data_IF_156633470468
#
_entry.id   IF_156633470468
#
_cell.length_a   1.000
_cell.length_b   1.000
_cell.length_c   1.000
_cell.angle_alpha   90.00
_cell.angle_beta   90.00
_cell.angle_gamma   90.00
#
_symmetry.space_group_name_H-M   'P 1'
#
loop_
_entity.id
_entity.type
_entity.pdbx_description
1 polymer ?
#
# COMPACT_ATOMS: atom_id res chain seq x y z
N UNK A 1 -15.23 -24.81 -33.18
CA UNK A 1 -15.79 -24.47 -32.09
C UNK A 1 -15.84 -24.88 -30.80
N UNK A 2 -16.57 -26.15 -30.69
CA UNK A 2 -16.99 -26.31 -29.14
C UNK A 2 -15.40 -27.26 -28.70
N UNK A 3 -14.63 -27.84 -29.73
CA UNK A 3 -12.82 -27.53 -29.32
C UNK A 3 -11.80 -26.32 -28.83
N UNK A 4 -12.58 -25.13 -29.44
CA UNK A 4 -11.77 -24.25 -29.38
C UNK A 4 -11.86 -23.68 -28.01
N UNK A 5 -13.38 -24.14 -27.30
CA UNK A 5 -13.77 -23.54 -25.50
C UNK A 5 -13.19 -24.34 -24.89
N UNK A 6 -13.82 -25.59 -25.56
CA UNK A 6 -12.88 -27.01 -24.69
C UNK A 6 -11.49 -26.77 -24.23
N UNK A 7 -10.71 -26.29 -25.49
CA UNK A 7 -9.15 -26.05 -25.04
C UNK A 7 -9.18 -24.84 -24.31
N UNK A 8 -9.86 -23.91 -24.48
CA UNK A 8 -9.48 -22.45 -24.06
C UNK A 8 -10.19 -22.52 -22.15
N UNK A 9 -11.14 -23.15 -21.79
CA UNK A 9 -11.61 -23.99 -20.39
C UNK A 9 -10.57 -24.73 -19.84
N UNK A 10 -9.74 -25.73 -20.52
CA UNK A 10 -8.68 -26.42 -19.88
C UNK A 10 -7.86 -25.34 -19.60
N UNK A 11 -7.37 -24.68 -20.25
CA UNK A 11 -6.09 -23.51 -20.48
C UNK A 11 -6.34 -23.19 -19.10
N UNK A 12 -7.50 -22.67 -19.30
CA UNK A 12 -8.02 -21.57 -17.88
C UNK A 12 -7.83 -22.41 -16.61
N UNK A 13 -8.22 -23.69 -16.72
CA UNK A 13 -8.21 -24.37 -15.18
C UNK A 13 -6.73 -24.91 -14.87
N UNK A 14 -6.20 -24.88 -15.97
CA UNK A 14 -4.38 -25.25 -15.44
C UNK A 14 -4.17 -24.01 -15.01
N UNK A 15 -4.01 -23.18 -15.89
CA UNK A 15 -3.51 -21.55 -14.78
C UNK A 15 -4.23 -21.44 -13.42
N UNK A 16 -5.38 -21.33 -13.58
CA UNK A 16 -6.02 -21.41 -11.77
C UNK A 16 -4.78 -22.37 -10.82
N UNK A 17 -4.69 -23.50 -11.52
CA UNK A 17 -3.75 -24.31 -10.66
C UNK A 17 -2.45 -24.21 -10.73
N UNK A 18 -1.90 -23.32 -11.69
CA UNK A 18 -0.29 -23.01 -11.55
C UNK A 18 0.07 -22.85 -10.69
N UNK A 19 1.68 -23.19 -10.35
CA UNK A 19 2.42 -22.63 -9.22
C UNK A 19 2.30 -21.54 -8.97
N UNK A 20 2.00 -20.44 -10.19
CA UNK A 20 2.26 -19.06 -9.72
C UNK A 20 0.85 -18.34 -9.24
N UNK A 21 -0.31 -18.85 -9.40
CA UNK A 21 -1.33 -18.74 -8.70
C UNK A 21 -1.41 -19.04 -7.42
N UNK A 22 -1.25 -20.56 -7.22
CA UNK A 22 -0.84 -20.63 -5.74
C UNK A 22 0.37 -19.96 -4.92
N UNK A 23 1.04 -19.67 -5.41
CA UNK A 23 2.14 -18.46 -4.84
C UNK A 23 1.52 -17.49 -4.32
N UNK A 24 0.70 -16.52 -5.53
CA UNK A 24 0.13 -15.56 -5.36
C UNK A 24 -0.89 -15.46 -4.37
N UNK A 25 -1.86 -16.24 -4.10
CA UNK A 25 -2.87 -16.57 -3.35
C UNK A 25 -2.39 -16.95 -1.93
N UNK A 26 -1.39 -17.86 -2.12
CA UNK A 26 -0.76 -17.60 -0.15
C UNK A 26 0.01 -16.58 -0.20
N UNK A 27 0.48 -15.80 -0.78
CA UNK A 27 1.33 -14.31 -0.48
C UNK A 27 0.28 -13.23 -0.77
N UNK A 28 -0.76 -13.49 -1.06
CA UNK A 28 -2.29 -12.52 -1.14
C UNK A 28 -2.60 -12.79 0.84
N UNK A 29 -2.68 -14.16 1.39
CA UNK A 29 -3.04 -14.10 2.34
C UNK A 29 -2.14 -14.12 3.64
N UNK A 30 -0.84 -14.05 3.43
CA UNK A 30 0.20 -14.11 4.08
C UNK A 30 0.25 -12.39 4.05
N UNK A 31 0.11 -11.61 3.28
CA UNK A 31 0.43 -9.78 3.47
C UNK A 31 -0.73 -9.68 4.37
N UNK A 32 -1.70 -9.98 3.75
CA UNK A 32 -3.24 -9.47 4.39
C UNK A 32 -3.52 -9.70 5.84
N UNK A 33 -3.08 -11.11 6.34
CA UNK A 33 -3.16 -11.76 7.48
C UNK A 33 -1.96 -11.18 8.61
N UNK A 34 -1.05 -10.92 7.76
CA UNK A 34 0.30 -10.48 8.67
C UNK A 34 -0.05 -9.14 9.24
N UNK A 35 -0.75 -7.90 8.33
CA UNK A 35 -1.24 -6.66 8.69
C UNK A 35 -2.28 -6.48 9.56
N UNK A 36 -3.71 -7.61 9.50
CA UNK A 36 -4.45 -7.68 10.52
C UNK A 36 -4.07 -7.87 11.82
N UNK A 37 -3.54 -9.39 11.92
CA UNK A 37 -3.21 -9.99 12.84
C UNK A 37 -2.09 -8.78 13.46
N UNK A 38 -1.33 -8.29 13.47
CA UNK A 38 -0.20 -7.38 14.28
C UNK A 38 -1.24 -6.07 14.47
N UNK A 39 -1.83 -5.85 13.71
CA UNK A 39 -3.18 -4.71 14.27
C UNK A 39 -3.95 -5.17 15.52
N UNK A 40 -4.57 -6.22 15.27
CA UNK A 40 -5.40 -6.72 16.78
C UNK A 40 -4.29 -7.29 17.85
N UNK A 41 -3.44 -7.65 17.08
CA UNK A 41 -1.87 -7.55 18.81
C UNK A 41 -1.68 -6.23 19.70
N UNK A 42 -2.02 -5.17 18.67
CA UNK A 42 -2.42 -3.72 19.33
C UNK A 42 -2.97 -3.37 20.17
N UNK A 43 -4.30 -3.52 19.30
CA UNK A 43 -5.25 -3.49 20.52
C UNK A 43 -5.21 -4.79 21.94
N UNK A 44 -4.49 -5.89 21.82
CA UNK A 44 -4.31 -6.75 22.75
C UNK A 44 -3.03 -6.51 23.80
N UNK A 45 -2.37 -6.09 22.91
CA UNK A 45 -1.31 -5.73 24.01
C UNK A 45 -1.63 -4.34 24.59
N UNK A 46 -2.15 -3.24 23.78
CA UNK A 46 -2.76 -2.47 24.91
C UNK A 46 -4.08 -2.85 26.20
N UNK A 47 -5.00 -3.96 26.08
CA UNK A 47 -5.68 -4.42 26.59
C UNK A 47 -4.71 -4.71 28.03
N UNK A 48 -3.46 -5.13 27.78
CA UNK A 48 -2.62 -5.94 28.69
C UNK A 48 -2.15 -4.83 29.80
N UNK A 49 -1.38 -4.05 29.09
CA UNK A 49 -1.22 -2.78 29.69
C UNK A 49 -2.01 -1.96 30.65
N UNK A 50 -3.17 -2.10 30.18
CA UNK A 50 -4.16 -1.40 30.32
C UNK A 50 -4.83 -1.62 31.85
N UNK A 51 -4.93 -3.46 32.21
CA UNK A 51 -5.32 -4.30 32.68
C UNK A 51 -6.59 -4.13 32.90
N UNK A 52 -6.91 -4.22 31.13
CA UNK A 52 -8.63 -4.85 30.81
C UNK A 52 -8.37 -6.16 30.55
N UNK A 53 -9.41 -6.79 30.74
CA UNK A 53 -9.57 -8.21 30.63
C UNK A 53 -9.76 -8.43 29.03
N UNK A 54 -9.19 -9.61 28.43
CA UNK A 54 -9.86 -9.89 26.75
C UNK A 54 -10.15 -11.48 27.21
N UNK A 55 -11.11 -11.49 26.77
CA UNK A 55 -12.30 -12.72 26.42
C UNK A 55 -11.90 -13.78 25.51
N UNK A 56 -11.51 -13.16 23.98
CA UNK A 56 -11.00 -13.54 23.09
C UNK A 56 -10.04 -13.06 21.98
N UNK A 57 -9.00 -13.95 22.12
CA UNK A 57 -7.78 -13.09 20.34
C UNK A 57 -8.45 -14.38 19.89
N UNK A 58 -8.69 -13.44 18.35
CA UNK A 58 -8.77 -14.53 16.87
C UNK A 58 -8.01 -14.14 15.95
N UNK A 59 -7.47 -15.09 15.25
CA UNK A 59 -7.09 -15.28 14.33
C UNK A 59 -7.73 -15.79 13.43
N UNK A 60 -8.36 -14.59 12.10
CA UNK A 60 -9.27 -15.37 11.06
C UNK A 60 -10.92 -15.10 11.60
N UNK A 61 -11.62 -15.57 10.37
CA UNK A 61 -13.34 -15.17 10.60
C UNK A 61 -14.10 -16.60 10.28
N UNK A 62 -15.03 -16.96 10.24
CA UNK A 62 -16.08 -17.74 10.30
C UNK A 62 -16.11 -18.80 11.24
N UNK A 63 -15.96 -20.37 10.77
CA UNK A 63 -16.34 -21.40 11.55
C UNK A 63 -14.56 -21.70 11.92
N UNK A 64 -14.67 -21.92 13.62
CA UNK A 64 -13.97 -21.92 14.85
C UNK A 64 -13.60 -23.33 14.17
N UNK A 65 -11.34 -23.33 13.78
CA UNK A 65 -10.97 -24.71 13.23
C UNK A 65 -10.52 -25.34 14.37
N UNK A 66 -9.66 -24.18 15.25
CA UNK A 66 -8.76 -24.37 16.80
C UNK A 66 -9.01 -23.47 17.77
N UNK A 67 -8.82 -23.69 18.94
CA UNK A 67 -9.39 -23.22 20.25
C UNK A 67 -8.50 -23.56 21.31
N UNK A 68 -7.60 -22.93 21.61
CA UNK A 68 -6.81 -23.02 22.95
C UNK A 68 -6.73 -22.03 23.94
N UNK A 69 -6.30 -21.84 25.13
CA UNK A 69 -5.72 -21.35 26.21
C UNK A 69 -7.19 -21.68 27.50
N UNK A 70 -6.22 -21.57 28.28
CA UNK A 70 -6.64 -21.98 29.80
C UNK A 70 -6.35 -20.76 31.23
N UNK A 71 -6.31 -19.96 30.37
CA UNK A 71 -6.83 -18.72 31.34
C UNK A 71 -7.81 -17.86 30.91
N UNK A 72 -7.67 -16.32 31.34
CA UNK A 72 -8.64 -15.30 31.03
C UNK A 72 -9.61 -15.34 29.49
N UNK A 73 -8.09 -15.40 28.78
CA UNK A 73 -8.00 -15.07 27.19
C UNK A 73 -8.45 -16.45 26.59
N UNK A 74 -9.09 -17.41 25.60
CA UNK A 74 -9.30 -18.11 24.47
C UNK A 74 -9.17 -17.35 23.44
N UNK A 75 -8.09 -18.17 22.75
CA UNK A 75 -7.44 -17.69 21.55
C UNK A 75 -7.66 -18.75 20.52
N UNK A 76 -8.59 -17.98 19.47
CA UNK A 76 -9.05 -18.99 18.64
C UNK A 76 -8.28 -18.73 16.90
N UNK A 77 -8.33 -20.00 16.26
CA UNK A 77 -7.91 -20.24 14.57
C UNK A 77 -9.12 -20.63 14.21
N UNK A 78 -9.85 -19.51 12.71
CA UNK A 78 -10.63 -19.74 11.97
C UNK A 78 -10.19 -19.66 10.66
N UNK A 79 -11.50 -20.58 9.95
CA UNK A 79 -11.18 -20.89 8.78
C UNK A 79 -11.08 -20.39 7.30
N UNK A 80 -11.41 -18.58 7.99
CA UNK A 80 -11.14 -17.53 6.82
C UNK A 80 -9.83 -16.33 6.82
N UNK A 81 -8.40 -17.05 6.88
CA UNK A 81 -7.58 -15.87 7.35
C UNK A 81 -7.32 -14.77 6.81
N UNK A 82 -8.35 -13.95 6.50
CA UNK A 82 -8.50 -12.24 6.02
C UNK A 82 -8.70 -11.83 7.73
N UNK A 83 -8.31 -11.57 8.04
CA UNK A 83 -8.44 -10.89 9.48
C UNK A 83 -7.92 -11.34 10.96
N UNK A 84 -8.76 -10.69 11.71
CA UNK A 84 -9.20 -11.12 13.38
C UNK A 84 -10.20 -10.42 14.15
N UNK A 85 -9.87 -10.50 15.18
CA UNK A 85 -10.13 -9.63 16.13
C UNK A 85 -9.87 -9.87 17.96
N UNK A 86 -10.11 -8.85 18.70
CA UNK A 86 -9.85 -9.03 20.03
C UNK A 86 -11.03 -8.76 20.52
N UNK A 87 -11.83 -9.44 21.48
CA UNK A 87 -12.64 -8.88 22.47
C UNK A 87 -12.41 -9.07 23.83
N UNK A 88 -12.12 -7.75 24.17
CA UNK A 88 -12.13 -7.33 25.51
C UNK A 88 -13.50 -7.65 26.19
N UNK A 89 -13.06 -7.40 27.74
CA UNK A 89 -14.48 -7.87 28.29
C UNK A 89 -15.13 -6.78 28.85
N UNK A 90 -16.66 -6.72 29.00
CA UNK A 90 -17.91 -6.19 29.25
C UNK A 90 -18.05 -5.50 27.59
N UNK A 91 -19.12 -4.86 27.52
CA UNK A 91 -19.49 -3.94 26.24
C UNK A 91 -18.99 -2.72 26.15
N UNK A 92 -18.39 -2.77 24.83
CA UNK A 92 -17.61 -0.97 24.83
C UNK A 92 -18.89 -0.28 25.21
N UNK A 93 -19.96 -0.15 25.17
CA UNK A 93 -21.05 1.40 25.34
C UNK A 93 -21.68 0.61 26.38
N UNK A 94 -21.35 -0.12 27.28
CA UNK A 94 -22.18 -0.35 28.49
C UNK A 94 -22.60 0.63 29.71
N UNK A 95 -23.86 0.75 30.07
CA UNK A 95 -24.30 1.78 30.81
C UNK A 95 -23.32 1.44 32.49
N UNK A 96 -23.04 2.49 33.06
CA UNK A 96 -22.67 2.74 34.25
C UNK A 96 -23.24 1.46 35.45
N UNK A 97 -24.35 1.34 35.40
CA UNK A 97 -25.14 0.31 35.84
C UNK A 97 -24.84 -1.66 35.42
N UNK A 98 -24.07 -1.53 34.34
CA UNK A 98 -23.80 -2.86 33.45
C UNK A 98 -22.41 -3.17 33.92
N UNK A 99 -21.92 -2.45 34.30
CA UNK A 99 -20.33 -2.32 34.39
C UNK A 99 -20.37 -3.56 35.56
N UNK A 100 -19.56 -4.51 35.80
CA UNK A 100 -19.86 -5.38 36.41
C UNK A 100 -17.91 -5.91 37.22
N UNK A 101 -17.26 -5.17 36.61
CA UNK A 101 -15.65 -5.47 36.83
C UNK A 101 -14.72 -4.54 36.41
N UNK A 102 -14.09 -4.11 37.13
CA UNK A 102 -13.08 -2.52 36.84
C UNK A 102 -12.36 -2.98 36.08
N UNK A 103 -12.11 -3.95 35.30
CA UNK A 103 -11.14 -4.65 34.52
C UNK A 103 -11.81 -4.76 33.51
N UNK A 104 -13.14 -4.52 33.38
CA UNK A 104 -13.83 -4.67 31.75
C UNK A 104 -13.48 -3.09 31.29
N UNK A 105 -13.55 -3.13 29.50
CA UNK A 105 -13.70 -2.18 28.95
C UNK A 105 -14.01 -0.60 29.22
N UNK A 106 -15.48 -0.80 29.82
CA UNK A 106 -16.16 0.02 29.58
C UNK A 106 -15.92 0.87 31.07
N UNK A 107 -15.37 -0.45 32.24
CA UNK A 107 -14.98 0.80 33.39
C UNK A 107 -13.85 1.62 33.14
N UNK A 108 -12.82 1.68 31.98
CA UNK A 108 -11.70 2.71 32.20
C UNK A 108 -12.10 3.62 31.17
N UNK A 109 -11.37 4.57 32.11
CA UNK A 109 -12.10 6.20 31.29
C UNK A 109 -11.10 6.23 30.03
N UNK A 110 -12.01 7.16 29.35
CA UNK A 110 -11.96 7.68 28.13
C UNK A 110 -10.95 7.72 27.17
N UNK A 111 -9.81 8.03 27.97
CA UNK A 111 -8.40 8.46 27.29
C UNK A 111 -7.79 6.84 27.10
N UNK A 112 -8.12 6.12 28.02
CA UNK A 112 -7.44 4.69 27.96
C UNK A 112 -8.47 3.65 27.19
N UNK A 113 -9.30 4.20 27.02
CA UNK A 113 -10.00 3.21 25.92
C UNK A 113 -9.93 3.82 24.59
N UNK A 114 -9.80 5.32 24.15
CA UNK A 114 -8.58 5.62 23.04
C UNK A 114 -7.72 5.46 23.08
N UNK A 115 -6.99 5.21 23.54
CA UNK A 115 -5.34 4.63 23.45
C UNK A 115 -5.51 3.17 23.25
N UNK A 116 -6.59 2.07 24.05
CA UNK A 116 -6.52 0.61 23.51
C UNK A 116 -7.07 0.59 21.73
N UNK A 117 -7.87 1.83 21.09
CA UNK A 117 -8.46 1.57 19.91
C UNK A 117 -7.65 2.38 19.16
N UNK A 118 -6.62 3.15 19.57
CA UNK A 118 -5.02 3.90 18.92
C UNK A 118 -4.16 2.72 18.67
N UNK A 119 -4.03 1.37 19.84
CA UNK A 119 -2.83 1.10 19.21
C UNK A 119 -2.90 -0.24 18.55
N UNK A 120 -4.10 -0.34 17.93
CA UNK A 120 -4.33 -1.25 16.65
C UNK A 120 -3.57 0.11 15.34
N UNK A 121 -3.82 0.70 15.29
CA UNK A 121 -3.63 0.95 13.50
C UNK A 121 -2.06 1.99 14.02
N UNK A 122 -1.71 1.91 15.68
CA UNK A 122 -0.04 2.15 15.94
C UNK A 122 0.95 1.32 15.75
N UNK A 123 0.09 -0.09 15.44
CA UNK A 123 1.26 -0.84 15.64
C UNK A 123 1.01 -1.67 14.12
N UNK A 124 0.29 -1.21 13.41
CA UNK A 124 0.35 -1.43 11.92
C UNK A 124 1.62 -0.10 11.28
N UNK A 125 1.72 1.31 11.78
CA UNK A 125 2.96 2.08 11.68
C UNK A 125 4.07 1.30 12.27
N UNK A 126 3.84 0.74 13.43
CA UNK A 126 5.23 -0.36 13.84
C UNK A 126 5.56 -1.67 12.52
N UNK A 127 4.82 -2.07 12.41
CA UNK A 127 5.37 -3.02 11.63
C UNK A 127 5.46 -2.67 10.43
N UNK A 128 5.10 -1.13 9.60
CA UNK A 128 5.54 -1.14 8.71
C UNK A 128 7.18 -0.14 8.64
N UNK A 129 7.11 0.31 9.45
CA UNK A 129 8.70 1.03 10.24
C UNK A 129 9.35 -0.04 9.86
N UNK A 130 9.39 -1.36 10.87
CA UNK A 130 10.31 -1.92 10.37
C UNK A 130 10.59 -3.22 9.35
N UNK A 131 9.42 -3.49 8.85
CA UNK A 131 9.59 -3.93 7.52
C UNK A 131 10.55 -3.19 6.79
N UNK A 132 10.46 -1.58 6.18
CA UNK A 132 11.00 -0.48 6.03
C UNK A 132 12.55 -0.47 6.29
N UNK A 133 12.64 -0.83 7.31
CA UNK A 133 14.09 -0.31 7.81
C UNK A 133 14.65 -1.83 7.19
N UNK A 134 14.30 -3.18 7.16
CA UNK A 134 14.96 -4.25 6.76
C UNK A 134 15.01 -4.43 5.65
N UNK A 135 14.34 -3.54 4.79
CA UNK A 135 14.15 -3.45 3.63
C UNK A 135 15.43 -2.55 2.93
N UNK A 136 15.29 -1.27 3.54
CA UNK A 136 16.29 -0.60 3.52
C UNK A 136 17.84 -1.16 3.68
N UNK A 137 18.24 -1.62 4.59
CA UNK A 137 19.02 -2.39 4.98
C UNK A 137 19.53 -3.28 4.09
N UNK A 138 18.85 -3.81 3.27
CA UNK A 138 18.88 -4.71 2.54
C UNK A 138 19.44 -4.56 1.46
N UNK A 139 19.17 -3.99 0.42
CA UNK A 139 18.81 -3.39 -0.90
C UNK A 139 19.60 -1.88 -0.26
N UNK A 140 19.34 -0.72 -0.02
CA UNK A 140 20.13 -0.18 0.33
C UNK A 140 19.01 1.25 0.00
N UNK A 141 19.16 2.57 -0.06
CA UNK A 141 18.78 3.71 -0.42
C UNK A 141 18.53 4.00 -2.06
N UNK A 142 17.78 3.95 -2.68
CA UNK A 142 17.84 4.50 -4.47
C UNK A 142 18.34 5.59 -4.33
N UNK A 143 19.10 6.10 -5.33
CA UNK A 143 19.92 7.11 -5.67
C UNK A 143 18.89 8.17 -6.80
N UNK A 144 18.93 8.81 -5.64
CA UNK A 144 17.93 10.00 -6.36
C UNK A 144 18.51 10.97 -7.40
N UNK A 145 19.98 11.43 -7.60
CA UNK A 145 20.14 12.11 -8.61
C UNK A 145 20.61 11.55 -9.68
N UNK A 146 19.55 12.36 -10.54
CA UNK A 146 19.98 11.74 -12.30
C UNK A 146 20.40 11.51 -12.88
N UNK A 147 21.89 12.28 -12.76
CA UNK A 147 23.47 12.33 -13.50
C UNK A 147 24.06 11.29 -12.79
N UNK A 148 23.82 10.18 -11.77
CA UNK A 148 24.14 9.18 -11.76
C UNK A 148 23.75 8.13 -11.54
N UNK A 149 22.47 7.93 -12.54
CA UNK A 149 22.14 7.21 -12.73
C UNK A 149 21.85 6.39 -13.98
N UNK A 150 22.46 5.44 -14.81
CA UNK A 150 22.88 4.65 -15.82
C UNK A 150 21.30 5.32 -16.73
N UNK A 151 21.89 5.28 -17.87
CA UNK A 151 20.78 5.40 -18.95
C UNK A 151 20.08 3.76 -19.19
N UNK A 152 19.73 3.22 -18.42
CA UNK A 152 19.32 1.72 -18.45
C UNK A 152 17.25 1.72 -17.78
N UNK A 153 17.29 0.96 -18.86
CA UNK A 153 16.03 0.27 -18.93
C UNK A 153 15.06 -0.28 -17.67
N UNK A 154 14.32 -0.12 -16.71
CA UNK A 154 14.02 -1.05 -15.31
C UNK A 154 12.87 -1.33 -15.89
N UNK A 155 11.87 -0.57 -16.43
CA UNK A 155 10.75 -1.04 -16.53
C UNK A 155 10.01 -0.66 -18.12
N UNK A 156 9.31 -1.37 -18.61
CA UNK A 156 8.67 -0.98 -20.06
C UNK A 156 7.34 -1.27 -19.68
N UNK A 157 6.74 0.13 -20.54
CA UNK A 157 5.12 0.37 -19.89
C UNK A 157 3.76 -0.03 -20.96
N UNK A 158 3.15 -1.14 -20.71
CA UNK A 158 2.14 -1.71 -21.57
C UNK A 158 1.54 -0.52 -22.61
N UNK A 159 1.25 -1.15 -23.57
CA UNK A 159 0.53 -0.04 -24.45
C UNK A 159 1.57 1.18 -24.90
N UNK A 160 2.97 1.35 -24.69
CA UNK A 160 3.37 2.65 -24.89
C UNK A 160 4.26 2.35 -26.27
N UNK A 161 4.95 3.35 -26.87
CA UNK A 161 6.13 3.32 -27.96
C UNK A 161 7.32 2.20 -27.33
N UNK A 162 7.43 2.25 -26.13
CA UNK A 162 8.89 1.38 -26.07
C UNK A 162 8.61 0.06 -26.25
N UNK A 163 7.79 -0.15 -25.92
CA UNK A 163 7.09 -1.52 -25.82
C UNK A 163 6.70 -2.21 -27.63
N UNK A 164 6.04 -1.69 -27.99
CA UNK A 164 5.44 -1.94 -29.55
C UNK A 164 7.04 -1.82 -30.11
N UNK A 165 7.85 -1.13 -29.91
CA UNK A 165 9.32 -1.22 -30.86
C UNK A 165 10.42 -2.16 -29.84
N UNK A 166 10.03 -2.89 -29.56
CA UNK A 166 10.43 -4.29 -29.04
C UNK A 166 12.07 -3.35 -27.46
N UNK A 167 11.64 -2.40 -27.09
CA UNK A 167 12.56 -2.16 -25.88
C UNK A 167 12.30 -3.20 -24.87
N UNK A 168 12.93 -4.03 -24.03
CA UNK A 168 12.71 -4.32 -22.71
C UNK A 168 13.44 -3.94 -21.91
N UNK A 169 13.04 -4.42 -20.90
CA UNK A 169 14.03 -4.49 -19.34
C UNK A 169 15.76 -4.88 -19.63
N UNK A 170 15.98 -4.21 -18.68
CA UNK A 170 17.57 -4.17 -18.89
C UNK A 170 18.48 -3.73 -20.13
N UNK A 171 17.56 -3.11 -21.29
CA UNK A 171 18.27 -2.51 -22.58
C UNK A 171 19.00 -1.09 -21.91
N UNK A 172 20.08 -0.60 -22.51
CA UNK A 172 21.03 -0.21 -22.06
C UNK A 172 20.54 0.95 -23.07
N UNK A 173 20.60 2.38 -23.11
CA UNK A 173 19.97 3.22 -24.25
C UNK A 173 21.69 4.25 -23.98
N UNK A 174 22.41 3.93 -25.57
CA UNK A 174 23.06 4.76 -26.11
C UNK A 174 23.62 6.12 -26.34
N UNK A 175 22.73 6.31 -27.21
CA UNK A 175 22.21 7.62 -28.19
C UNK A 175 20.59 8.06 -27.84
N UNK A 176 20.27 8.77 -28.37
CA UNK A 176 19.62 9.97 -28.69
C UNK A 176 19.64 10.69 -29.74
N UNK A 177 18.70 10.41 -30.95
CA UNK A 177 19.39 11.68 -31.78
C UNK A 177 20.71 11.64 -32.46
N UNK A 178 21.44 10.92 -32.37
CA UNK A 178 22.78 10.71 -32.52
C UNK A 178 23.55 11.58 -31.74
N UNK A 179 23.15 12.03 -30.26
CA UNK A 179 23.86 12.56 -28.93
C UNK A 179 23.95 11.45 -28.03
N UNK A 180 25.14 11.44 -27.73
CA UNK A 180 25.72 10.18 -27.04
C UNK A 180 24.75 10.15 -25.30
N UNK A 181 24.15 9.37 -24.77
CA UNK A 181 23.52 9.47 -23.25
C UNK A 181 24.28 8.88 -22.18
N UNK A 182 24.80 9.30 -21.15
CA UNK A 182 25.74 8.29 -19.74
C UNK A 182 24.77 8.32 -18.79
N UNK A 183 23.88 9.16 -18.37
CA UNK A 183 22.78 9.50 -17.86
C UNK A 183 21.82 9.19 -17.92
N UNK A 184 20.62 9.27 -16.64
CA UNK A 184 19.23 9.41 -16.84
C UNK A 184 18.99 10.71 -17.17
N UNK A 185 19.19 11.74 -16.46
CA UNK A 185 19.44 13.25 -16.97
C UNK A 185 19.42 13.59 -18.25
N UNK A 186 20.70 13.33 -18.95
CA UNK A 186 20.77 13.27 -20.35
C UNK A 186 19.79 12.58 -21.12
N UNK A 187 19.47 11.19 -20.95
CA UNK A 187 18.86 10.49 -21.79
C UNK A 187 17.18 11.00 -21.82
N UNK A 188 16.43 11.94 -20.70
CA UNK A 188 15.52 12.25 -20.61
C UNK A 188 14.92 14.00 -20.86
N UNK A 189 16.54 14.36 -21.38
CA UNK A 189 16.30 15.81 -21.58
C UNK A 189 16.88 15.72 -23.07
N UNK A 190 17.35 14.82 -23.70
CA UNK A 190 17.35 14.42 -25.21
C UNK A 190 16.16 14.09 -25.66
N UNK A 191 15.38 13.57 -25.30
CA UNK A 191 13.98 12.99 -25.80
C UNK A 191 13.20 13.82 -25.78
N UNK A 192 13.14 15.09 -24.25
CA UNK A 192 12.04 16.00 -24.42
C UNK A 192 12.51 17.36 -25.33
N UNK A 193 14.15 17.35 -25.82
CA UNK A 193 14.55 17.97 -27.13
C UNK A 193 13.99 17.89 -28.49
N UNK A 194 13.53 16.44 -28.73
CA UNK A 194 12.71 16.45 -29.90
C UNK A 194 11.66 17.24 -30.16
N UNK A 195 11.82 17.71 -31.49
CA UNK A 195 10.39 18.67 -31.95
C UNK A 195 9.31 18.22 -31.61
N UNK A 196 7.92 18.40 -31.91
CA UNK A 196 7.09 17.72 -31.87
C UNK A 196 6.43 17.11 -32.89
N UNK A 197 6.15 15.86 -32.68
CA UNK A 197 5.52 15.03 -33.66
C UNK A 197 6.46 14.43 -34.51
N UNK A 198 8.22 14.95 -34.76
CA UNK A 198 9.01 13.78 -34.61
C UNK A 198 9.46 12.51 -34.07
N UNK A 199 9.62 11.66 -34.79
CA UNK A 199 10.09 10.18 -33.81
C UNK A 199 11.77 9.96 -33.42
N UNK A 200 11.96 9.70 -32.04
CA UNK A 200 13.12 9.62 -31.88
C UNK A 200 14.10 8.49 -32.11
N UNK A 201 14.85 8.76 -32.41
CA UNK A 201 16.13 8.15 -32.86
C UNK A 201 16.61 7.87 -31.71
N UNK A 202 16.48 6.08 -31.77
CA UNK A 202 17.45 5.14 -30.45
C UNK A 202 18.11 4.28 -30.73
N UNK A 203 18.92 4.30 -30.30
CA UNK A 203 20.31 3.45 -30.49
C UNK A 203 20.45 2.68 -28.90
N UNK A 204 19.96 1.62 -28.66
CA UNK A 204 20.23 0.63 -27.30
C UNK A 204 20.82 -0.36 -27.96
N UNK A 205 21.21 -1.24 -26.50
CA UNK A 205 22.28 -2.34 -26.70
C UNK A 205 21.32 -3.52 -26.15
N UNK A 206 21.13 -4.17 -26.86
CA UNK A 206 20.32 -5.20 -25.97
C UNK A 206 21.02 -6.74 -26.04
N UNK A 207 20.36 -7.44 -24.79
CA UNK A 207 21.52 -8.68 -25.14
C UNK A 207 22.92 -8.62 -25.88
N UNK A 208 23.90 -7.87 -25.23
CA UNK A 208 25.01 -7.56 -26.38
C UNK A 208 25.64 -7.37 -27.59
N UNK A 209 23.50 -7.12 -28.03
CA UNK A 209 23.79 -6.32 -29.61
C UNK A 209 23.43 -4.99 -29.59
N UNK A 210 23.63 -3.93 -30.64
CA UNK A 210 23.33 -2.55 -30.59
C UNK A 210 22.50 -2.32 -31.49
N UNK A 211 21.47 -1.92 -31.64
CA UNK A 211 19.89 -1.52 -32.23
C UNK A 211 19.99 -0.08 -32.43
N UNK A 212 19.10 0.73 -33.34
CA UNK A 212 19.02 1.45 -33.93
C UNK A 212 17.54 1.55 -34.50
N UNK A 213 16.61 2.04 -33.58
CA UNK A 213 15.45 2.57 -34.17
C UNK A 213 14.50 3.93 -33.71
N UNK A 214 13.64 4.05 -34.62
CA UNK A 214 13.00 5.51 -35.03
C UNK A 214 11.80 5.29 -34.06
N UNK A 215 11.42 5.53 -33.17
CA UNK A 215 10.40 5.45 -31.95
C UNK A 215 9.93 6.67 -31.61
N UNK A 216 8.39 6.40 -32.05
CA UNK A 216 7.38 7.84 -31.95
C UNK A 216 6.89 7.69 -30.56
N UNK A 217 7.29 9.40 -30.44
CA UNK A 217 6.76 9.86 -28.91
C UNK A 217 5.53 10.14 -29.05
N UNK A 218 5.03 9.95 -27.75
CA UNK A 218 3.26 10.06 -27.63
C UNK A 218 3.23 11.84 -27.25
N UNK A 219 2.27 12.06 -27.24
CA UNK A 219 1.45 13.50 -27.03
C UNK A 219 2.20 14.80 -25.86
N UNK A 220 3.28 13.46 -24.78
CA UNK A 220 3.52 14.03 -23.70
C UNK A 220 4.81 13.79 -24.03
N UNK A 221 5.42 13.72 -25.01
CA UNK A 221 6.93 13.07 -25.21
C UNK A 221 7.36 12.33 -24.57
N UNK A 222 7.03 11.00 -24.71
CA UNK A 222 6.95 9.83 -23.57
C UNK A 222 7.21 8.79 -24.21
N UNK A 223 8.62 7.67 -24.31
CA UNK A 223 8.65 6.28 -24.77
C UNK A 223 7.70 5.58 -24.45
N UNK A 224 7.91 5.28 -22.82
CA UNK A 224 7.17 4.57 -22.32
C UNK A 224 7.83 3.50 -21.54
N UNK A 225 9.17 4.00 -20.80
CA UNK A 225 9.96 2.88 -19.88
C UNK A 225 10.13 4.16 -18.98
N UNK A 226 10.54 3.34 -17.76
CA UNK A 226 11.19 3.74 -16.47
C UNK A 226 12.65 3.34 -16.48
N UNK A 227 13.36 4.35 -15.15
CA UNK A 227 14.58 3.77 -14.60
C UNK A 227 14.81 2.86 -14.18
N UNK A 228 15.93 2.01 -14.71
CA UNK A 228 16.19 0.90 -13.63
C UNK A 228 16.59 1.60 -12.21
N UNK A 229 16.39 1.37 -10.44
CA UNK A 229 17.09 1.96 -9.75
C UNK A 229 18.11 1.59 -9.72
N UNK A 230 19.03 2.47 -8.85
CA UNK A 230 20.28 1.84 -8.31
C UNK A 230 20.15 2.15 -6.85
N UNK A 231 20.78 1.23 -6.39
CA UNK A 231 20.76 1.57 -4.54
C UNK A 231 21.90 1.72 -4.00
N UNK A 232 22.47 2.77 -3.23
CA UNK A 232 23.68 2.63 -2.29
C UNK A 232 23.01 2.63 -1.11
N UNK A 233 24.11 1.55 -0.74
CA UNK A 233 24.16 0.90 1.00
C UNK A 233 24.66 1.84 1.76
N UNK A 234 23.44 1.50 2.69
CA UNK A 234 23.05 2.49 3.60
C UNK A 234 23.68 1.70 5.33
N UNK A 235 24.14 2.80 6.41
CA UNK A 235 24.28 2.34 7.40
C UNK A 235 22.92 2.25 8.43
N UNK A 236 23.48 1.46 9.30
CA UNK A 236 22.18 1.23 9.99
C UNK A 236 21.01 2.54 11.26
N UNK A 237 22.06 3.56 11.21
CA UNK A 237 21.66 4.96 11.67
C UNK A 237 20.70 5.37 10.43
N UNK A 238 20.74 5.42 9.47
CA UNK A 238 20.20 6.32 8.17
C UNK A 238 19.39 5.46 7.75
N UNK A 239 19.17 4.29 7.92
CA UNK A 239 17.98 3.54 7.77
C UNK A 239 17.16 3.07 8.59
N UNK A 240 17.28 3.77 10.05
CA UNK A 240 16.17 4.27 10.78
C UNK A 240 15.39 5.49 10.17
N UNK A 241 16.17 6.41 10.18
CA UNK A 241 15.48 7.97 9.63
C UNK A 241 14.89 7.76 8.34
N UNK A 242 15.19 7.01 7.01
CA UNK A 242 14.55 7.24 6.21
C UNK A 242 13.60 5.90 6.35
N UNK A 243 13.06 4.67 7.28
CA UNK A 243 12.14 4.23 7.61
C UNK A 243 11.19 5.13 7.96
N UNK A 244 11.55 5.72 8.98
CA UNK A 244 10.11 6.77 9.90
C UNK A 244 9.81 7.37 8.84
N UNK A 245 10.98 8.01 7.59
CA UNK A 245 10.71 8.99 7.10
C UNK A 245 9.48 8.26 6.06
N UNK A 246 9.58 7.13 5.68
CA UNK A 246 8.76 6.47 4.24
C UNK A 246 7.27 6.26 5.11
N UNK A 247 7.25 6.09 6.22
CA UNK A 247 5.82 6.11 6.80
C UNK A 247 4.77 7.35 7.01
N UNK A 248 5.92 8.68 7.28
CA UNK A 248 5.55 10.14 7.51
C UNK A 248 4.69 10.55 5.37
N UNK A 249 6.08 9.82 4.95
CA UNK A 249 6.13 9.91 3.24
C UNK A 249 4.38 9.70 2.72
N UNK A 250 4.39 8.61 3.15
CA UNK A 250 3.28 7.70 2.15
C UNK A 250 1.62 8.00 2.99
N UNK A 251 2.22 7.89 4.27
CA UNK A 251 0.79 9.02 4.67
C UNK A 251 0.49 10.37 4.47
N UNK A 252 1.27 11.09 4.54
CA UNK A 252 1.35 12.44 3.67
C UNK A 252 0.78 12.37 2.61
N UNK A 253 0.94 11.92 1.52
CA UNK A 253 0.85 11.51 -0.43
C UNK A 253 -0.50 11.02 -0.37
N UNK A 254 -0.56 9.78 0.77
CA UNK A 254 -1.92 9.80 0.53
C UNK A 254 -3.44 10.17 1.03
N UNK A 255 -2.95 11.14 2.57
CA UNK A 255 -3.48 12.19 2.88
C UNK A 255 -4.01 13.06 1.84
N UNK A 256 -2.94 14.04 1.50
CA UNK A 256 -2.95 14.77 0.42
C UNK A 256 -3.51 14.71 -0.98
N UNK A 257 -3.34 13.85 -1.35
CA UNK A 257 -4.38 12.81 -2.36
C UNK A 257 -5.48 13.03 -2.54
N UNK A 258 -5.89 12.49 -1.41
CA UNK A 258 -7.18 12.19 -0.75
C UNK A 258 -8.13 13.63 -1.01
N UNK A 259 -7.70 14.39 -0.42
CA UNK A 259 -7.69 15.90 0.05
C UNK A 259 -7.83 16.60 -1.81
N UNK A 260 -7.25 16.13 -2.26
CA UNK A 260 -7.12 17.06 -3.50
C UNK A 260 -8.05 16.34 -4.64
N UNK A 261 -7.93 15.96 -4.32
CA UNK A 261 -9.26 14.64 -5.07
C UNK A 261 -10.77 15.21 -4.83
N UNK A 262 -11.13 15.23 -3.27
CA UNK A 262 -12.39 16.10 -3.08
C UNK A 262 -12.53 17.25 -3.36
N UNK A 263 -11.10 18.15 -3.45
CA UNK A 263 -11.44 18.94 -3.22
C UNK A 263 -11.47 19.44 -4.65
N UNK A 264 -11.12 19.29 -6.21
CA UNK A 264 -11.06 19.11 -7.36
C UNK A 264 -12.33 18.42 -7.84
N UNK A 265 -13.28 17.74 -6.61
CA UNK A 265 -14.74 16.98 -7.59
C UNK A 265 -14.27 15.93 -7.93
N UNK A 266 -13.31 15.58 -8.31
CA UNK A 266 -12.95 14.41 -9.00
C UNK A 266 -12.32 12.71 -7.95
N UNK A 267 -13.23 11.67 -8.60
CA UNK A 267 -13.62 10.79 -7.83
C UNK A 267 -11.92 10.02 -7.78
N UNK A 268 -11.79 9.68 -6.07
CA UNK A 268 -10.61 8.65 -5.94
C UNK A 268 -10.30 7.66 -6.45
N UNK A 269 -9.51 7.70 -7.14
CA UNK A 269 -8.33 6.73 -7.88
C UNK A 269 -8.25 5.49 -6.36
N UNK A 270 -9.33 4.87 -5.95
CA UNK A 270 -8.63 3.97 -5.18
C UNK A 270 -8.90 2.60 -5.28
N UNK A 271 -7.48 1.32 -5.11
CA UNK A 271 -7.75 0.43 -5.47
C UNK A 271 -8.62 -0.50 -4.54
N UNK A 272 -9.51 -1.21 -4.92
CA UNK A 272 -10.37 -1.73 -4.53
C UNK A 272 -10.04 -3.14 -3.90
N UNK A 273 -10.55 -3.87 -3.40
CA UNK A 273 -10.41 -5.68 -3.36
C UNK A 273 -9.34 -6.24 -4.51
N UNK A 274 -9.84 -5.88 -5.36
CA UNK A 274 -9.67 -6.69 -6.62
C UNK A 274 -8.20 -6.08 -7.20
N UNK A 275 -8.00 -4.80 -7.40
CA UNK A 275 -6.71 -3.93 -7.52
C UNK A 275 -5.71 -4.40 -6.26
N UNK A 276 -5.94 -4.27 -5.41
CA UNK A 276 -5.10 -4.66 -3.96
C UNK A 276 -4.73 -6.48 -4.41
N UNK A 277 -5.41 -7.19 -4.53
CA UNK A 277 -5.17 -8.73 -4.90
C UNK A 277 -4.20 -8.67 -6.24
N UNK A 278 -4.22 -7.66 -7.09
CA UNK A 278 -3.45 -7.91 -8.22
C UNK A 278 -1.64 -7.40 -7.96
N UNK A 279 -2.11 -5.88 -7.37
CA UNK A 279 -1.01 -5.63 -7.17
C UNK A 279 0.15 -6.78 -5.97
N UNK A 280 -0.74 -7.06 -5.07
CA UNK A 280 -0.06 -7.87 -3.93
C UNK A 280 0.23 -9.19 -4.80
N UNK A 281 -0.31 -9.76 -5.55
CA UNK A 281 -0.15 -10.82 -6.48
C UNK A 281 1.11 -10.57 -7.52
N UNK A 282 1.27 -9.55 -7.94
CA UNK A 282 2.54 -9.02 -8.90
C UNK A 282 4.18 -8.84 -7.86
N UNK A 283 3.65 -8.09 -7.12
CA UNK A 283 4.36 -8.17 -6.00
C UNK A 283 5.14 -9.43 -5.46
N UNK A 284 4.90 -10.59 -5.19
CA UNK A 284 5.20 -11.83 -4.89
C UNK A 284 6.10 -12.51 -6.22
N UNK A 285 6.47 -12.25 -7.22
CA UNK A 285 6.93 -12.43 -8.33
C UNK A 285 8.26 -11.16 -8.65
N UNK A 286 7.98 -10.26 -7.50
CA UNK A 286 8.67 -8.99 -7.87
C UNK A 286 10.39 -8.93 -7.50
N UNK A 287 10.16 -10.11 -6.28
CA UNK A 287 11.37 -10.45 -5.18
C UNK A 287 11.14 -10.17 -4.49
N UNK A 288 11.47 -10.38 -2.88
CA UNK A 288 11.28 -10.58 -1.32
C UNK A 288 11.32 -9.27 -0.87
N UNK A 289 11.99 -8.07 -1.72
CA UNK A 289 12.35 -6.90 -1.41
C UNK A 289 10.93 -6.13 -1.45
N UNK A 290 10.30 -6.07 -2.67
CA UNK A 290 9.49 -5.85 -3.17
C UNK A 290 8.35 -5.79 -2.43
N UNK A 291 8.27 -7.19 -2.55
CA UNK A 291 6.95 -7.90 -2.07
C UNK A 291 7.12 -7.36 -0.18
N UNK A 292 8.02 -7.11 0.04
CA UNK A 292 7.94 -6.97 1.72
C UNK A 292 7.38 -5.30 1.95
N UNK A 293 8.70 -4.42 1.17
CA UNK A 293 8.01 -2.78 0.43
C UNK A 293 6.24 -3.06 0.60
N UNK A 294 6.09 -3.47 -0.12
CA UNK A 294 4.22 -3.09 -0.37
C UNK A 294 3.86 -3.99 1.08
N UNK A 295 4.08 -4.94 1.56
CA UNK A 295 3.11 -5.17 3.11
C UNK A 295 3.86 -3.63 3.76
N UNK A 296 4.75 -2.91 4.33
CA UNK A 296 4.88 -2.17 4.64
C UNK A 296 4.01 -1.25 4.27
N UNK A 297 3.50 -0.88 2.71
CA UNK A 297 2.85 0.48 2.57
C UNK A 297 1.24 -0.13 2.61
N UNK A 298 0.96 -1.07 2.57
CA UNK A 298 -0.56 -1.75 2.80
C UNK A 298 -0.55 -1.54 4.36
N UNK A 299 0.49 -1.92 5.11
CA UNK A 299 0.76 -1.59 6.88
C UNK A 299 0.24 0.13 7.01
N UNK A 300 0.62 1.09 6.58
CA UNK A 300 0.53 2.06 6.43
C UNK A 300 -0.62 2.52 6.31
N UNK A 301 -1.28 2.54 4.96
CA UNK A 301 -2.57 2.65 4.60
C UNK A 301 -3.39 1.92 5.05
N UNK A 302 -3.93 0.84 5.74
CA UNK A 302 -4.70 0.22 7.21
C UNK A 302 -4.16 0.76 8.63
N UNK A 303 -3.57 0.86 8.56
CA UNK A 303 -3.78 1.82 9.98
C UNK A 303 -3.61 3.33 9.81
N UNK A 304 -3.54 4.14 8.91
CA UNK A 304 -4.29 5.30 8.49
C UNK A 304 -5.71 5.70 8.12
N UNK A 305 -6.15 4.78 7.44
CA UNK A 305 -7.65 4.43 7.24
C UNK A 305 -8.15 3.91 8.34
N UNK A 306 -7.69 3.34 9.10
CA UNK A 306 -8.26 2.50 10.66
C UNK A 306 -8.58 4.25 11.66
N UNK A 307 -7.86 5.47 11.93
CA UNK A 307 -7.31 6.13 12.46
C UNK A 307 -8.74 7.47 11.72
N UNK A 308 -8.90 7.05 10.60
CA UNK A 308 -10.06 8.20 9.91
C UNK A 308 -11.71 8.00 10.62
N UNK A 309 -11.77 9.53 11.16
CA UNK A 309 -13.24 9.76 11.89
C UNK A 309 -14.45 9.20 11.43
N UNK A 310 -14.20 7.56 10.97
CA UNK A 310 -15.64 6.73 10.56
C UNK A 310 -16.40 6.09 11.56
N UNK A 311 -17.21 6.37 11.82
CA UNK A 311 -17.89 4.94 12.85
C UNK A 311 -17.70 4.01 12.24
N UNK A 312 -17.47 2.88 13.03
CA UNK A 312 -17.16 1.52 12.16
C UNK A 312 -15.54 1.34 12.34
N UNK A 313 -14.53 2.30 12.48
CA UNK A 313 -13.08 2.12 12.07
C UNK A 313 -12.88 2.30 13.46
N UNK A 314 -12.21 2.54 13.91
CA UNK A 314 -10.79 2.28 15.04
C UNK A 314 -10.65 3.82 15.83
N UNK A 315 -10.90 4.81 14.57
CA UNK A 315 -10.75 6.31 14.35
C UNK A 315 -11.91 7.04 15.25
N UNK A 316 -13.01 6.53 14.30
CA UNK A 316 -14.03 6.90 14.83
C UNK A 316 -15.00 6.42 16.35
N UNK A 317 -14.36 5.50 17.05
CA UNK A 317 -14.38 5.26 18.11
C UNK A 317 -13.76 6.28 19.27
N UNK A 318 -12.56 6.98 18.91
CA UNK A 318 -11.27 7.87 19.09
C UNK A 318 -12.17 8.62 19.26
N UNK A 319 -12.92 9.44 18.33
CA UNK A 319 -13.83 10.68 18.25
C UNK A 319 -14.71 10.24 19.31
N UNK A 320 -15.56 9.57 19.51
CA UNK A 320 -16.67 9.17 20.37
C UNK A 320 -16.18 9.36 22.28
N UNK A 321 -15.06 8.59 22.23
CA UNK A 321 -14.22 8.81 23.60
C UNK A 321 -14.14 10.24 23.90
N UNK A 322 -13.06 10.64 22.72
CA UNK A 322 -12.92 12.30 22.74
C UNK A 322 -14.56 12.93 23.61
N UNK A 323 -15.10 13.21 22.97
CA UNK A 323 -16.40 13.65 22.54
C UNK A 323 -16.68 13.43 24.23
N UNK A 324 -16.90 12.31 24.86
CA UNK A 324 -17.54 11.67 25.97
C UNK A 324 -16.58 12.51 27.46
N UNK A 325 -15.03 12.60 26.94
CA UNK A 325 -13.99 12.95 27.82
C UNK A 325 -14.43 14.65 28.14
N UNK A 326 -14.33 15.78 27.09
CA UNK A 326 -15.11 17.33 26.74
C UNK A 326 -16.28 16.97 27.21
N UNK A 327 -17.16 16.12 27.04
CA UNK A 327 -18.61 16.65 27.92
C UNK A 327 -19.33 16.32 29.27
N UNK A 328 -18.17 15.10 29.79
CA UNK A 328 -18.04 14.20 30.91
C UNK A 328 -19.17 13.61 31.14
N UNK A 329 -19.92 13.14 30.03
CA UNK A 329 -21.10 11.99 30.12
C UNK A 329 -20.55 10.84 28.92
N UNK A 330 -20.93 9.62 28.83
CA UNK A 330 -21.22 8.83 27.85
C UNK A 330 -22.03 9.30 26.84
N UNK A 331 -21.96 9.12 25.44
CA UNK A 331 -22.61 8.76 23.89
C UNK A 331 -23.05 7.81 24.24
N UNK A 332 -25.03 8.09 24.05
CA UNK A 332 -25.72 7.47 23.92
C UNK A 332 -25.91 6.04 23.09
N UNK A 333 -26.29 4.84 23.58
CA UNK A 333 -25.86 3.82 22.46
C UNK A 333 -26.82 3.89 21.40
N UNK A 334 -27.49 4.15 21.34
CA UNK A 334 -28.17 4.69 19.84
C UNK A 334 -28.24 5.72 19.34
N UNK A 335 -27.09 6.58 19.66
CA UNK A 335 -26.50 7.50 19.04
C UNK A 335 -25.07 6.90 18.00
N UNK A 336 -24.54 5.81 18.49
CA UNK A 336 -23.55 4.98 18.56
C UNK A 336 -23.75 4.02 17.46
N UNK A 337 -24.90 3.45 18.04
CA UNK A 337 -25.26 2.13 17.10
C UNK A 337 -26.16 2.82 15.12
N UNK A 338 -26.74 4.10 15.61
CA UNK A 338 -27.05 4.46 13.92
C UNK A 338 -25.60 5.41 13.58
N UNK A 339 -25.12 5.56 14.03
CA UNK A 339 -23.35 5.93 13.60
C UNK A 339 -22.70 5.53 12.73
N UNK A 340 -22.73 4.43 13.70
CA UNK A 340 -21.88 2.85 13.30
C UNK A 340 -22.93 2.32 12.17
N UNK A 341 -23.81 2.04 11.81
CA UNK A 341 -24.90 1.56 10.41
C UNK A 341 -24.23 2.45 9.59
N UNK A 342 -24.48 3.92 9.71
CA UNK A 342 -24.25 5.25 8.51
C UNK A 342 -23.00 4.72 8.58
N UNK A 343 -21.70 4.78 8.70
CA UNK A 343 -20.24 4.43 8.55
C UNK A 343 -20.13 3.25 8.05
N UNK A 344 -20.63 1.86 8.26
CA UNK A 344 -21.37 0.79 7.17
C UNK A 344 -21.79 0.84 6.15
N UNK A 345 -22.68 1.66 5.73
CA UNK A 345 -22.96 2.11 4.72
C UNK A 345 -22.41 2.53 4.13
N UNK A 346 -21.74 3.67 4.53
CA UNK A 346 -20.50 4.68 3.58
C UNK A 346 -19.82 3.84 3.26
N UNK A 347 -19.14 3.13 4.07
CA UNK A 347 -17.55 1.83 3.84
C UNK A 347 -18.27 0.76 2.58
N UNK A 348 -19.37 0.27 2.84
CA UNK A 348 -19.56 -0.63 1.96
C UNK A 348 -20.09 0.12 0.72
N UNK A 349 -20.78 1.28 0.37
CA UNK A 349 -20.86 2.02 -0.76
C UNK A 349 -19.37 2.27 -1.51
N UNK A 350 -17.98 2.66 -0.75
CA UNK A 350 -17.00 3.17 -0.95
C UNK A 350 -16.22 1.37 -1.70
N UNK A 351 -16.62 0.22 -0.92
CA UNK A 351 -16.02 -0.93 -1.32
C UNK A 351 -16.71 -1.30 -2.68
N UNK A 352 -18.10 -1.47 -2.63
CA UNK A 352 -18.82 -1.22 -4.21
C UNK A 352 -18.55 -0.74 -5.11
N UNK A 353 -18.22 0.65 -4.93
CA UNK A 353 -17.47 2.16 -5.51
C UNK A 353 -16.13 1.10 -6.42
N UNK A 354 -14.97 1.31 -5.50
CA UNK A 354 -13.90 0.66 -5.57
C UNK A 354 -14.00 -0.31 -6.55
N UNK A 355 -14.44 -1.48 -6.49
CA UNK A 355 -14.50 -2.66 -7.01
C UNK A 355 -14.88 -2.48 -8.33
N UNK A 356 -16.33 -1.38 -8.64
CA UNK A 356 -16.63 -1.02 -10.11
C UNK A 356 -15.46 -0.52 -11.02
N UNK A 357 -14.56 0.09 -9.61
CA UNK A 357 -13.27 0.97 -10.73
C UNK A 357 -12.37 0.12 -11.33
N UNK A 358 -11.92 -0.93 -10.06
CA UNK A 358 -11.15 -2.53 -10.44
C UNK A 358 -11.48 -3.38 -11.80
N UNK A 359 -13.02 -2.76 -11.96
CA UNK A 359 -13.55 -3.97 -12.97
C UNK A 359 -13.34 -3.17 -14.53
N UNK A 360 -13.60 -1.75 -14.09
CA UNK A 360 -13.44 -0.76 -14.94
C UNK A 360 -12.68 -0.61 -15.94
N UNK A 361 -11.44 -0.46 -14.94
CA UNK A 361 -9.97 -0.41 -15.25
C UNK A 361 -9.15 -1.67 -15.93
N UNK A 362 -9.53 -3.03 -15.62
CA UNK A 362 -9.38 -4.17 -16.12
C UNK A 362 -9.81 -4.24 -17.49
N UNK A 363 -11.27 -3.77 -17.29
CA UNK A 363 -11.38 -3.55 -18.86
C UNK A 363 -11.52 -2.93 -19.78
N UNK A 364 -10.62 -1.73 -19.46
CA UNK A 364 -10.24 -0.77 -20.08
C UNK A 364 -8.54 -0.82 -20.50
N UNK A 365 -8.11 -1.62 -19.85
CA UNK A 365 -6.37 -1.93 -20.15
C UNK A 365 -6.33 -1.91 -21.57
N UNK A 366 -6.91 -2.33 -22.48
CA UNK A 366 -6.71 -2.41 -23.93
C UNK A 366 -6.43 -0.23 -24.46
N UNK A 367 -7.23 0.29 -23.69
CA UNK A 367 -7.48 1.72 -23.85
C UNK A 367 -7.12 2.61 -23.03
N UNK A 368 -5.78 3.22 -22.77
CA UNK A 368 -4.83 4.38 -22.46
C UNK A 368 -5.07 4.01 -21.13
N UNK A 369 -3.51 3.79 -20.74
CA UNK A 369 -3.03 4.12 -19.25
C UNK A 369 -2.37 5.71 -19.02
N UNK A 370 -3.25 6.87 -18.89
CA UNK A 370 -3.13 8.02 -17.96
C UNK A 370 -2.30 8.27 -16.68
N UNK A 371 -2.43 7.00 -15.72
CA UNK A 371 -2.93 7.45 -14.72
C UNK A 371 -1.46 7.26 -13.81
N UNK A 372 -1.47 5.85 -14.30
CA UNK A 372 0.42 5.44 -13.68
C UNK A 372 1.44 6.54 -14.00
N UNK A 373 1.19 7.06 -15.25
CA UNK A 373 2.49 8.20 -15.71
C UNK A 373 2.60 9.18 -14.68
N UNK A 374 1.63 9.48 -14.38
CA UNK A 374 1.30 10.56 -13.12
C UNK A 374 1.81 10.36 -11.85
N UNK A 375 1.59 9.04 -10.89
CA UNK A 375 2.32 8.46 -10.23
C UNK A 375 3.67 8.13 -10.13
N UNK A 376 4.42 7.68 -11.53
CA UNK A 376 5.86 7.84 -11.19
C UNK A 376 6.42 8.96 -11.47
N UNK A 377 5.50 10.18 -11.84
CA UNK A 377 6.52 11.17 -12.12
C UNK A 377 6.20 12.14 -10.71
N UNK A 378 5.09 12.03 -10.10
CA UNK A 378 4.86 12.64 -8.18
C UNK A 378 6.29 11.59 -7.54
N UNK A 379 6.19 10.02 -8.07
CA UNK A 379 7.79 9.60 -7.51
C UNK A 379 9.03 10.23 -7.45
N UNK A 380 9.45 10.65 -8.57
CA UNK A 380 10.50 11.06 -8.98
C UNK A 380 10.75 12.82 -8.68
N UNK A 381 9.17 13.37 -8.77
CA UNK A 381 9.60 15.06 -7.85
C UNK A 381 9.58 14.59 -6.34
N UNK A 382 9.38 13.85 -5.84
CA UNK A 382 9.44 13.74 -4.56
C UNK A 382 10.53 13.13 -4.01
N UNK A 383 11.44 11.87 -4.47
CA UNK A 383 12.59 11.90 -4.51
C UNK A 383 13.62 13.11 -4.53
N UNK A 384 13.42 14.11 -5.28
CA UNK A 384 13.83 14.91 -5.19
C UNK A 384 13.68 15.99 -4.15
N UNK A 385 12.58 16.49 -4.09
CA UNK A 385 12.35 16.72 -2.45
C UNK A 385 13.00 16.69 -0.99
N UNK A 386 13.18 15.01 -1.41
CA UNK A 386 13.62 14.09 -0.14
C UNK A 386 15.47 14.58 0.04
N UNK A 387 15.81 14.62 -1.04
CA UNK A 387 17.33 15.06 -1.15
C UNK A 387 17.80 16.53 -0.64
N UNK A 388 16.91 17.43 -1.32
CA UNK A 388 16.96 18.62 -0.81
C UNK A 388 17.20 18.95 0.66
N UNK A 389 15.78 18.09 1.80
CA UNK A 389 15.58 18.30 2.72
C UNK A 389 16.90 17.42 3.57
N UNK A 390 17.44 16.07 3.28
CA UNK A 390 18.29 15.26 3.64
C UNK A 390 19.77 16.58 3.60
N UNK A 391 20.07 16.97 2.50
CA UNK A 391 20.95 17.93 2.36
C UNK A 391 21.37 19.28 3.30
N UNK A 392 20.56 19.94 3.33
CA UNK A 392 19.72 20.69 4.05
C UNK A 392 19.96 20.55 5.62
N UNK A 393 19.12 19.07 6.15
CA UNK A 393 19.82 18.51 7.67
C UNK A 393 21.50 18.37 7.63
N UNK A 394 22.04 18.05 6.54
CA UNK A 394 23.66 17.90 6.76
C UNK A 394 24.44 18.93 6.59
N UNK A 395 23.97 20.38 6.16
CA UNK A 395 23.93 21.26 6.26
C UNK A 395 23.98 22.32 7.54
N UNK A 396 23.11 22.04 8.24
CA UNK A 396 22.68 22.03 9.60
C UNK A 396 23.27 21.41 10.90
N UNK A 397 24.08 20.61 10.99
CA UNK A 397 25.18 19.93 11.64
C UNK A 397 26.56 20.15 11.11
#
# INVERSE_FOLDING_TARGET
>A
MISSLANFLIAKIIWLFSWHTLLSAVGIVFALGLVVIIHEWGHFIACRLLDIRVEEFSIGFGKLLKKWGKGETQYSLRAIPLGGYVKPAGEYYAREAEIKDPRDFAAKPWYARAFMVFAGAGMNYVLAFVIFFFVIISMGIPKSNPNEIPPVIGEVLENMPAQEYGLEKGDQILEINNNPVTNWKELVTAIAATPDGEPVLVKYEQAGQVFTKEIPVNKDKKLGFAVEPVYEKTGPFKAVVVAGYQCYYWTKLSITTIAEKLWNRQAPEVAGPIGIFEIVGKGVHSGWEDYFYLIGLISVAIGMFNLFPIPILDGGHIVFFIIEGIRGKRVKEKTLERASTVGAIFLLSLVVYATYSDISRIKNRGVKPKAQIEEIQQVEQTSQEQEITLNEADKAN
#
